data_IF_658188164389
#
_entry.id   IF_658188164389
#
_cell.length_a   1.000
_cell.length_b   1.000
_cell.length_c   1.000
_cell.angle_alpha   90.00
_cell.angle_beta   90.00
_cell.angle_gamma   90.00
#
_symmetry.space_group_name_H-M   'P 1'
#
loop_
_entity.id
_entity.type
_entity.pdbx_description
1 polymer ?
#
# COMPACT_ATOMS: atom_id res chain seq x y z
N UNK A 1 6.19 11.34 24.19
CA UNK A 1 4.91 11.28 25.15
C UNK A 1 4.24 12.84 24.39
N UNK A 2 2.91 12.48 24.22
CA UNK A 2 1.91 12.99 23.69
C UNK A 2 0.96 13.81 24.93
N UNK A 3 1.67 15.03 25.39
CA UNK A 3 0.84 16.08 26.20
C UNK A 3 0.12 16.74 25.50
N UNK A 4 -1.02 16.66 25.66
CA UNK A 4 -2.54 17.21 24.95
C UNK A 4 -2.24 17.15 23.47
N UNK A 5 -3.19 15.57 23.12
CA UNK A 5 -4.28 15.82 22.13
C UNK A 5 -3.92 16.37 20.83
N UNK A 6 -2.78 17.63 20.39
CA UNK A 6 -2.62 17.87 19.19
C UNK A 6 -1.94 17.33 18.56
N UNK A 7 -1.76 16.51 17.47
CA UNK A 7 -0.25 15.97 16.84
C UNK A 7 -0.53 17.07 15.63
N UNK A 8 0.92 17.39 15.15
CA UNK A 8 0.70 18.30 14.54
C UNK A 8 2.10 17.60 12.86
N UNK A 9 1.86 17.23 12.12
CA UNK A 9 2.22 16.35 11.42
C UNK A 9 3.37 17.34 9.82
N UNK A 10 2.68 18.64 9.99
CA UNK A 10 3.97 19.80 9.38
C UNK A 10 5.16 19.94 10.32
N UNK A 11 4.59 20.74 11.57
CA UNK A 11 5.77 20.49 12.84
C UNK A 11 6.78 19.78 12.87
N UNK A 12 6.24 18.00 12.75
CA UNK A 12 6.73 17.21 12.69
C UNK A 12 8.16 17.28 11.79
N UNK A 13 7.33 17.12 10.29
CA UNK A 13 8.47 17.45 9.08
C UNK A 13 9.52 18.59 9.18
N UNK A 14 9.41 19.94 9.24
CA UNK A 14 9.51 20.90 9.96
C UNK A 14 11.25 20.44 11.05
N UNK A 15 10.95 19.65 11.51
CA UNK A 15 11.71 19.56 13.09
C UNK A 15 12.77 18.12 12.19
N UNK A 16 12.62 17.53 11.63
CA UNK A 16 13.03 16.05 10.89
C UNK A 16 14.28 16.23 10.22
N UNK A 17 13.90 17.41 9.42
CA UNK A 17 15.40 17.50 8.21
C UNK A 17 15.37 19.55 7.74
N UNK A 18 16.52 19.59 7.92
CA UNK A 18 17.02 21.26 7.36
C UNK A 18 16.11 21.85 6.21
N UNK A 19 15.83 20.57 4.99
CA UNK A 19 15.40 20.72 3.79
C UNK A 19 13.85 20.79 3.92
N UNK A 20 12.97 20.13 4.79
CA UNK A 20 12.00 20.09 4.86
C UNK A 20 11.61 21.28 5.82
N UNK A 21 11.90 21.85 6.59
CA UNK A 21 11.77 22.89 7.21
C UNK A 21 11.85 24.49 6.54
N UNK A 22 12.94 24.26 5.38
CA UNK A 22 13.49 24.95 4.66
C UNK A 22 11.52 25.23 3.70
N UNK A 23 11.78 23.87 3.05
CA UNK A 23 10.26 23.60 2.50
C UNK A 23 8.80 23.95 2.75
N UNK A 24 8.96 24.14 3.94
CA UNK A 24 7.28 24.08 5.07
C UNK A 24 7.63 25.31 5.29
N UNK A 25 8.48 26.22 5.53
CA UNK A 25 8.68 27.69 6.07
C UNK A 25 7.30 28.09 6.21
N UNK A 26 6.85 28.64 5.43
CA UNK A 26 5.47 29.26 5.50
C UNK A 26 4.59 28.90 5.63
N UNK A 27 4.21 27.57 5.79
CA UNK A 27 2.87 26.33 6.10
C UNK A 27 2.91 25.83 7.35
N UNK A 28 1.77 26.27 7.86
CA UNK A 28 1.20 25.52 8.96
C UNK A 28 0.51 24.21 8.68
N UNK A 29 -0.13 23.72 9.62
CA UNK A 29 -0.78 22.48 9.45
C UNK A 29 -2.63 23.28 8.68
N UNK A 30 -2.67 24.38 9.24
CA UNK A 30 -4.04 24.75 8.40
C UNK A 30 -3.86 25.27 7.03
N UNK A 31 -2.46 25.01 6.51
CA UNK A 31 -2.14 26.16 5.22
C UNK A 31 -2.88 24.62 4.25
N UNK A 32 -2.96 23.36 4.74
CA UNK A 32 -3.11 22.25 3.88
C UNK A 32 -4.84 21.70 4.62
N UNK A 33 -5.67 21.75 3.30
CA UNK A 33 -7.42 20.82 3.92
C UNK A 33 -6.86 19.87 3.96
N UNK A 34 -6.29 18.62 2.93
CA UNK A 34 -6.09 17.11 3.44
C UNK A 34 -4.51 17.26 3.55
N UNK A 35 -4.10 16.36 4.29
CA UNK A 35 -2.57 15.26 4.20
C UNK A 35 -2.94 13.82 4.15
N UNK A 36 -2.36 13.08 2.91
CA UNK A 36 -2.24 11.87 2.63
C UNK A 36 -1.00 11.07 3.01
N UNK A 37 -0.72 10.18 3.97
CA UNK A 37 0.67 9.55 4.28
C UNK A 37 0.89 7.99 3.66
N UNK A 38 1.78 7.82 2.62
CA UNK A 38 2.08 6.66 2.11
C UNK A 38 3.50 6.10 3.24
N UNK A 39 3.25 4.92 3.47
CA UNK A 39 4.00 4.55 4.10
C UNK A 39 3.92 2.53 3.46
N UNK A 40 5.16 1.91 3.29
CA UNK A 40 5.34 0.94 3.22
C UNK A 40 5.78 -0.04 4.31
N UNK A 41 4.59 -1.06 3.82
CA UNK A 41 4.70 -2.17 5.14
C UNK A 41 6.09 -2.93 5.83
N UNK A 42 6.97 -2.62 4.63
CA UNK A 42 8.51 -3.07 4.76
C UNK A 42 8.82 -3.83 6.10
N UNK A 43 8.31 -5.36 6.14
CA UNK A 43 8.15 -6.58 6.92
C UNK A 43 9.63 -7.20 7.72
N UNK A 44 10.59 -6.69 6.44
CA UNK A 44 12.38 -6.98 7.38
C UNK A 44 12.29 -5.85 8.17
N UNK A 45 12.22 -4.53 8.68
CA UNK A 45 12.49 -3.51 9.27
C UNK A 45 12.54 -3.78 10.60
N UNK A 46 13.69 -3.52 11.56
CA UNK A 46 13.64 -4.19 12.97
C UNK A 46 12.92 -3.12 13.66
N UNK A 47 12.35 -2.09 13.35
CA UNK A 47 11.33 -1.41 13.91
C UNK A 47 9.78 -1.97 13.61
N UNK A 48 9.61 -2.16 12.19
CA UNK A 48 8.55 -2.99 12.40
C UNK A 48 7.66 -3.46 13.49
N UNK A 49 6.62 -3.18 13.88
CA UNK A 49 5.81 -4.12 14.41
C UNK A 49 4.23 -3.72 14.40
N UNK A 50 3.86 -4.94 13.90
CA UNK A 50 2.05 -4.67 13.86
C UNK A 50 1.34 -4.08 14.08
N UNK A 51 1.30 -4.32 15.80
CA UNK A 51 0.42 -3.25 16.84
C UNK A 51 0.79 -1.86 16.26
N UNK A 52 2.25 -1.28 16.32
CA UNK A 52 2.18 0.08 16.19
C UNK A 52 1.68 0.47 14.95
N UNK A 53 1.53 -0.47 13.74
CA UNK A 53 0.79 -0.17 12.43
C UNK A 53 -0.69 0.05 12.64
N UNK A 54 -1.15 -1.08 13.20
CA UNK A 54 -2.46 -0.56 14.02
C UNK A 54 -2.58 0.45 14.80
N UNK A 55 -2.06 0.79 15.40
CA UNK A 55 -2.00 2.06 16.62
C UNK A 55 -1.98 3.33 15.51
N UNK A 56 -0.86 3.40 14.27
CA UNK A 56 -0.84 4.77 13.45
C UNK A 56 -2.11 4.59 12.58
N UNK A 57 -2.63 3.64 11.74
CA UNK A 57 -3.98 3.18 11.55
C UNK A 57 -5.09 3.68 12.15
N UNK A 58 -5.38 3.95 13.19
CA UNK A 58 -6.11 4.11 14.07
C UNK A 58 -5.47 5.47 13.97
N UNK A 59 -4.96 6.28 14.18
CA UNK A 59 -4.53 7.57 14.77
C UNK A 59 -4.37 8.29 13.09
N UNK A 60 -4.40 7.89 12.15
CA UNK A 60 -3.69 8.71 10.78
C UNK A 60 -5.50 8.18 10.44
N UNK A 61 -6.37 8.23 10.37
CA UNK A 61 -7.99 7.33 9.90
C UNK A 61 -8.40 8.74 9.18
N UNK A 62 -8.46 10.07 9.49
CA UNK A 62 -9.13 11.04 8.19
C UNK A 62 -8.10 12.01 7.99
N UNK A 63 -8.23 12.29 6.37
CA UNK A 63 -7.12 13.67 6.19
C UNK A 63 -7.24 14.84 6.37
N UNK A 64 -8.41 15.47 6.97
CA UNK A 64 -8.63 16.95 7.44
C UNK A 64 -8.25 16.89 8.60
N UNK A 65 -7.94 15.95 9.74
CA UNK A 65 -7.47 15.69 11.32
C UNK A 65 -5.92 15.53 10.35
N UNK A 66 -5.62 14.49 11.05
CA UNK A 66 -4.24 13.98 11.50
C UNK A 66 -3.65 13.58 10.10
N UNK A 67 -4.47 13.53 9.62
CA UNK A 67 -4.03 12.91 8.22
C UNK A 67 -4.68 11.17 8.00
N UNK A 68 -4.55 10.59 6.49
CA UNK A 68 -4.91 9.21 6.43
C UNK A 68 -4.09 8.58 5.50
N UNK A 69 -3.88 8.09 6.47
CA UNK A 69 -2.42 6.57 6.34
C UNK A 69 -2.81 5.48 4.80
N UNK A 70 -2.13 5.41 3.63
CA UNK A 70 -2.20 4.68 3.15
C UNK A 70 -0.71 3.42 3.24
N UNK A 71 -1.08 2.11 2.94
CA UNK A 71 0.22 1.16 3.23
C UNK A 71 0.25 0.32 1.75
N UNK A 72 1.67 0.58 1.54
CA UNK A 72 1.73 -0.31 0.27
C UNK A 72 2.27 -2.00 1.24
N UNK A 73 1.68 -3.13 0.35
CA UNK A 73 2.22 -4.44 0.60
C UNK A 73 3.11 -4.85 -0.42
N UNK A 74 4.16 -5.49 -0.34
CA UNK A 74 5.13 -5.14 1.09
C UNK A 74 5.73 -3.65 1.13
N UNK A 75 5.87 -3.14 -0.30
CA UNK A 75 6.94 -1.65 -0.76
C UNK A 75 5.53 -0.92 -1.59
N UNK A 76 6.38 -0.31 -2.39
CA UNK A 76 5.69 0.83 -3.29
C UNK A 76 5.62 0.69 -4.30
N UNK A 77 6.87 -0.35 -4.58
CA UNK A 77 6.54 -1.23 -5.73
C UNK A 77 6.16 -2.28 -6.38
N UNK A 78 5.24 -2.81 -5.02
CA UNK A 78 3.59 -3.70 -5.71
C UNK A 78 2.96 -2.75 -6.98
N UNK A 79 3.27 -1.39 -7.31
CA UNK A 79 2.55 -0.98 -7.95
C UNK A 79 2.65 -1.50 -9.38
N UNK A 80 4.54 -2.00 -9.48
CA UNK A 80 4.59 -2.11 -10.84
C UNK A 80 4.73 -3.93 -11.00
N UNK A 81 4.20 -4.62 -9.44
CA UNK A 81 4.14 -5.74 -10.02
C UNK A 81 3.35 -6.31 -10.20
N UNK A 82 3.15 -6.62 -11.46
CA UNK A 82 1.86 -7.20 -12.57
C UNK A 82 2.60 -8.10 -13.34
N UNK A 83 2.12 -9.01 -13.99
CA UNK A 83 1.76 -9.72 -15.21
C UNK A 83 0.36 -9.72 -15.96
N UNK A 84 -0.59 -10.07 -15.51
CA UNK A 84 -1.90 -10.09 -15.49
C UNK A 84 -2.89 -10.34 -14.55
N UNK A 85 -4.31 -10.24 -15.00
CA UNK A 85 -4.98 -10.37 -13.92
C UNK A 85 -5.05 -11.43 -13.20
N UNK A 86 -4.85 -12.31 -13.72
CA UNK A 86 -5.27 -13.76 -13.22
C UNK A 86 -4.21 -14.45 -12.26
N UNK A 87 -3.20 -14.04 -12.72
CA UNK A 87 -1.73 -14.56 -12.11
C UNK A 87 -1.71 -13.43 -10.51
N UNK A 88 -2.31 -11.77 -10.70
CA UNK A 88 -1.76 -11.00 -9.59
C UNK A 88 -3.10 -11.43 -8.64
N UNK A 89 -4.50 -11.33 -9.15
CA UNK A 89 -5.15 -12.09 -8.00
C UNK A 89 -4.76 -12.61 -6.34
N UNK A 90 -4.03 -13.63 -7.02
CA UNK A 90 -3.52 -14.50 -5.66
C UNK A 90 -2.09 -13.80 -5.64
N UNK A 91 -1.08 -13.17 -6.10
CA UNK A 91 0.20 -12.92 -6.12
C UNK A 91 0.57 -12.59 -4.71
N UNK A 92 0.95 -13.40 -4.07
CA UNK A 92 1.83 -13.11 -2.54
C UNK A 92 3.34 -13.02 -2.81
N UNK A 93 3.95 -12.50 -1.59
CA UNK A 93 5.61 -12.24 -1.61
C UNK A 93 5.74 -12.66 -0.17
N UNK A 94 6.81 -13.21 -0.14
CA UNK A 94 7.31 -13.66 1.49
C UNK A 94 7.57 -12.56 2.48
N UNK A 95 7.45 -12.34 3.34
CA UNK A 95 7.79 -11.52 3.99
C UNK A 95 8.73 -11.82 5.52
N UNK A 96 9.07 -10.85 6.56
CA UNK A 96 9.30 -11.00 7.36
C UNK A 96 10.57 -12.50 7.51
N UNK A 97 11.13 -12.28 6.72
CA UNK A 97 12.25 -13.19 6.41
C UNK A 97 13.33 -13.44 7.33
N UNK A 98 14.00 -12.67 7.84
CA UNK A 98 15.38 -12.46 8.48
C UNK A 98 14.50 -12.27 10.42
N UNK A 99 13.08 -12.60 10.38
CA UNK A 99 12.44 -12.01 11.90
C UNK A 99 11.21 -13.24 12.12
N UNK A 100 11.02 -14.14 10.77
CA UNK A 100 10.27 -15.38 10.49
C UNK A 100 10.52 -16.48 12.31
N UNK A 101 9.42 -16.46 12.91
CA UNK A 101 9.67 -16.70 14.16
C UNK A 101 9.54 -18.80 13.60
N UNK A 102 9.21 -18.84 12.61
CA UNK A 102 9.29 -20.58 12.21
C UNK A 102 10.34 -20.77 11.44
N UNK A 103 11.15 -20.13 11.20
CA UNK A 103 12.94 -20.26 9.84
C UNK A 103 13.54 -21.31 10.09
N UNK A 104 13.61 -21.35 11.45
CA UNK A 104 14.10 -23.03 11.52
C UNK A 104 13.67 -24.07 11.45
N UNK A 105 11.99 -24.10 11.50
CA UNK A 105 11.28 -25.46 11.02
C UNK A 105 10.34 -25.42 9.64
N UNK A 106 10.49 -24.15 8.92
CA UNK A 106 9.73 -24.13 7.92
C UNK A 106 10.38 -24.93 6.70
N UNK A 107 9.68 -25.68 6.30
CA UNK A 107 10.25 -26.55 5.28
C UNK A 107 10.39 -25.53 3.73
N UNK A 108 10.18 -24.12 3.69
CA UNK A 108 10.25 -23.39 2.39
C UNK A 108 11.48 -22.63 2.49
N UNK A 109 12.60 -22.74 4.21
CA UNK A 109 13.48 -21.88 4.59
C UNK A 109 14.40 -21.52 3.59
N UNK A 110 14.82 -22.61 2.48
CA UNK A 110 15.84 -22.66 1.62
C UNK A 110 15.37 -21.48 0.40
N UNK A 111 13.98 -21.23 0.32
CA UNK A 111 13.29 -20.54 -0.84
C UNK A 111 13.16 -19.18 0.13
N UNK A 112 12.92 -18.88 1.18
CA UNK A 112 12.52 -17.85 1.71
C UNK A 112 14.01 -17.24 1.78
N UNK A 113 15.11 -17.98 2.41
CA UNK A 113 16.54 -17.15 2.34
C UNK A 113 16.98 -16.88 0.80
N UNK A 114 16.39 -17.43 -0.10
CA UNK A 114 16.91 -17.18 -1.23
C UNK A 114 16.10 -16.53 -2.60
N UNK A 115 14.97 -16.03 -1.99
CA UNK A 115 14.70 -14.99 -2.62
C UNK A 115 15.26 -13.21 -2.72
N UNK A 116 15.07 -13.14 -3.63
CA UNK A 116 15.84 -11.62 -4.30
C UNK A 116 15.12 -10.14 -2.97
N UNK A 117 15.61 -9.20 -2.93
CA UNK A 117 14.96 -8.29 -2.19
C UNK A 117 13.92 -7.67 -3.28
N UNK A 118 12.44 -7.61 -2.43
CA UNK A 118 11.46 -7.07 -2.84
C UNK A 118 11.15 -6.25 -4.68
N UNK A 119 12.73 -5.09 -4.02
CA UNK A 119 12.99 -4.11 -5.13
C UNK A 119 13.04 -4.11 -6.67
N UNK A 120 14.14 -5.76 -6.51
CA UNK A 120 14.82 -6.45 -7.16
C UNK A 120 13.70 -7.47 -7.96
N UNK A 121 12.96 -8.47 -7.22
CA UNK A 121 12.16 -9.01 -7.85
C UNK A 121 10.50 -8.54 -8.53
N UNK A 122 9.83 -7.65 -7.73
CA UNK A 122 9.30 -7.12 -8.65
C UNK A 122 9.49 -6.51 -9.90
N UNK A 123 10.91 -5.91 -9.97
CA UNK A 123 10.90 -5.93 -11.55
C UNK A 123 11.39 -7.24 -12.51
N UNK A 124 11.70 -8.22 -12.10
CA UNK A 124 12.11 -9.33 -12.92
C UNK A 124 10.99 -10.58 -13.33
N UNK A 125 10.17 -9.98 -12.42
CA UNK A 125 8.67 -10.97 -12.00
C UNK A 125 7.49 -10.25 -12.92
N UNK A 126 7.99 -8.66 -13.04
CA UNK A 126 6.96 -8.00 -14.01
C UNK A 126 6.62 -8.07 -15.35
N UNK A 127 6.06 -8.20 -15.94
CA UNK A 127 6.06 -7.82 -17.87
C UNK A 127 6.94 -6.20 -17.78
N UNK A 128 7.40 -6.09 -18.68
CA UNK A 128 8.44 -4.39 -19.32
C UNK A 128 7.83 -3.58 -19.18
N UNK A 129 6.36 -3.99 -19.84
CA UNK A 129 5.88 -2.67 -19.64
C UNK A 129 5.14 -1.91 -18.24
N UNK A 130 5.38 -2.73 -17.21
CA UNK A 130 4.87 -2.66 -15.75
C UNK A 130 6.08 -1.82 -14.93
N UNK A 131 7.45 -2.20 -15.56
CA UNK A 131 8.49 -2.07 -14.80
C UNK A 131 8.80 -0.74 -14.48
N UNK A 132 8.57 0.69 -15.22
CA UNK A 132 9.10 1.92 -15.25
C UNK A 132 7.73 2.55 -15.46
N UNK A 133 7.28 3.53 -14.28
CA UNK A 133 6.16 4.33 -14.04
C UNK A 133 6.36 5.19 -14.77
N UNK A 134 7.55 6.21 -15.41
CA UNK A 134 7.80 7.27 -16.29
C UNK A 134 7.47 6.61 -17.57
N UNK A 135 7.16 5.57 -17.77
CA UNK A 135 6.52 5.07 -19.47
C UNK A 135 5.20 4.69 -19.79
N UNK A 136 4.59 4.82 -18.45
CA UNK A 136 3.18 4.35 -18.00
C UNK A 136 2.42 5.07 -19.07
N UNK A 137 1.32 4.64 -20.37
CA UNK A 137 0.57 5.22 -20.74
C UNK A 137 -1.07 4.74 -19.50
N UNK A 138 -1.82 5.78 -20.48
CA UNK A 138 -2.94 5.82 -19.61
C UNK A 138 -3.62 4.47 -19.42
N UNK A 139 -3.90 3.15 -20.55
CA UNK A 139 -3.70 2.22 -20.56
C UNK A 139 -3.16 1.80 -19.46
N UNK A 140 -2.41 1.70 -19.59
CA UNK A 140 -1.17 1.06 -18.07
C UNK A 140 -1.71 1.28 -16.65
N UNK A 141 -1.65 2.36 -16.33
CA UNK A 141 -2.74 3.20 -15.66
C UNK A 141 -4.14 2.64 -15.43
N UNK A 142 -4.52 2.42 -15.72
CA UNK A 142 -6.29 2.42 -15.96
C UNK A 142 -6.05 0.46 -15.22
N UNK A 143 -4.85 -0.16 -16.23
CA UNK A 143 -5.48 -1.52 -16.11
C UNK A 143 -4.37 -2.05 -14.16
N UNK A 144 -3.22 -1.25 -14.23
CA UNK A 144 -3.19 -0.84 -13.04
C UNK A 144 -4.16 -1.34 -11.58
N UNK A 145 -4.75 0.20 -11.65
CA UNK A 145 -5.66 0.92 -11.12
C UNK A 145 -6.63 -0.11 -10.69
N UNK A 146 -7.57 -0.77 -11.77
CA UNK A 146 -8.63 -1.53 -11.42
C UNK A 146 -7.65 -2.91 -11.17
N UNK A 147 -6.99 -3.52 -11.45
CA UNK A 147 -6.38 -4.81 -10.58
C UNK A 147 -6.18 -4.65 -9.27
N UNK A 148 -5.63 -3.46 -8.52
CA UNK A 148 -5.32 -3.37 -7.30
C UNK A 148 -6.79 -3.10 -6.80
N UNK A 149 -7.50 -2.73 -7.21
CA UNK A 149 -8.73 -2.05 -6.57
C UNK A 149 -9.59 -3.37 -6.42
N UNK A 150 -9.33 -4.24 -7.43
CA UNK A 150 -10.45 -5.73 -7.25
C UNK A 150 -9.79 -6.51 -6.24
N UNK A 151 -7.94 -7.01 -6.61
CA UNK A 151 -7.46 -7.11 -5.21
C UNK A 151 -8.03 -6.96 -3.67
N UNK A 152 -7.97 -5.23 -3.87
CA UNK A 152 -7.82 -5.03 -2.17
C UNK A 152 -9.52 -5.57 -2.37
N UNK A 153 -10.44 -5.66 -3.08
CA UNK A 153 -11.91 -6.21 -2.70
C UNK A 153 -11.58 -7.99 -2.31
N UNK A 154 -11.04 -8.61 -3.02
CA UNK A 154 -11.16 -9.58 -2.82
C UNK A 154 -10.47 -10.13 -1.79
N UNK A 155 -8.89 -9.13 -1.25
CA UNK A 155 -8.44 -9.64 0.03
C UNK A 155 -9.32 -9.36 1.17
N UNK A 156 -10.27 -8.42 1.26
CA UNK A 156 -10.87 -8.27 2.48
C UNK A 156 -12.84 -8.65 2.20
N UNK A 157 -13.22 -9.02 1.14
CA UNK A 157 -14.70 -9.62 0.64
C UNK A 157 -14.22 -11.12 0.21
N UNK A 158 -13.22 -11.37 -0.20
CA UNK A 158 -13.62 -12.46 -1.21
C UNK A 158 -14.07 -12.55 -2.69
N UNK A 159 -14.20 -11.13 -2.71
CA UNK A 159 -14.93 -10.80 -4.41
C UNK A 159 -13.49 -10.14 -5.37
N UNK A 160 -13.72 -10.73 -6.28
CA UNK A 160 -12.59 -10.60 -7.04
C UNK A 160 -12.98 -9.14 -8.42
N UNK A 161 -14.11 -8.29 -8.08
CA UNK A 161 -14.49 -7.16 -8.63
C UNK A 161 -14.15 -5.93 -7.94
N UNK A 162 -14.48 -4.56 -9.10
CA UNK A 162 -14.39 -3.39 -8.20
C UNK A 162 -15.04 -3.22 -6.64
N UNK A 163 -14.82 -2.54 -6.01
CA UNK A 163 -15.47 -2.80 -4.77
C UNK A 163 -16.58 -1.83 -4.57
N UNK A 164 -17.72 -2.02 -4.31
CA UNK A 164 -18.88 -1.03 -4.11
C UNK A 164 -18.96 0.28 -3.61
N UNK A 165 -17.65 0.23 -2.14
CA UNK A 165 -17.33 1.32 -1.08
C UNK A 165 -16.25 1.49 -1.35
N UNK A 166 -15.69 2.65 -0.76
CA UNK A 166 -14.04 2.54 0.01
C UNK A 166 -13.40 1.44 0.50
N UNK A 167 -12.48 0.60 0.56
CA UNK A 167 -12.08 -0.16 1.13
C UNK A 167 -11.00 0.55 2.13
N UNK A 168 -11.44 0.79 3.58
CA UNK A 168 -10.67 1.31 4.57
C UNK A 168 -9.04 0.41 5.07
N UNK A 169 -8.47 1.49 4.89
CA UNK A 169 -6.46 0.63 5.34
C UNK A 169 -6.80 -0.11 6.84
N UNK A 170 -7.29 0.10 7.34
CA UNK A 170 -7.38 -0.74 8.69
C UNK A 170 -8.07 -2.05 8.33
N UNK A 171 -9.01 -2.10 7.45
CA UNK A 171 -9.97 -3.57 6.82
C UNK A 171 -8.75 -4.32 6.19
N UNK A 172 -7.94 -3.69 5.19
CA UNK A 172 -6.91 -4.11 4.24
C UNK A 172 -5.65 -5.10 5.51
N UNK A 173 -5.00 -4.13 6.65
CA UNK A 173 -4.37 -4.74 7.02
C UNK A 173 -4.54 -5.86 8.05
N UNK A 174 -5.78 -5.64 8.56
CA UNK A 174 -6.31 -6.85 9.31
C UNK A 174 -6.83 -7.96 8.76
N UNK A 175 -6.68 -8.05 7.22
CA UNK A 175 -7.37 -9.13 6.63
C UNK A 175 -5.69 -9.57 6.06
N UNK A 176 -4.39 -9.01 5.54
CA UNK A 176 -3.37 -8.99 5.53
C UNK A 176 -2.48 -9.99 6.88
N UNK A 177 -3.08 -9.73 7.63
CA UNK A 177 -2.57 -10.23 9.51
C UNK A 177 -3.25 -11.81 9.08
N UNK A 178 -4.72 -11.29 8.93
CA UNK A 178 -5.34 -12.97 9.10
C UNK A 178 -4.86 -13.59 8.00
N UNK A 179 -4.92 -13.53 6.96
CA UNK A 179 -4.63 -14.25 5.52
C UNK A 179 -3.87 -14.49 5.36
N UNK A 180 -2.13 -13.92 5.51
CA UNK A 180 -1.29 -13.92 5.07
C UNK A 180 -0.55 -13.81 5.97
N UNK A 181 -0.10 -12.79 7.42
CA UNK A 181 1.11 -12.36 7.74
C UNK A 181 1.27 -13.57 8.90
N UNK A 182 0.22 -13.77 9.65
CA UNK A 182 0.19 -14.49 10.88
C UNK A 182 0.06 -16.24 10.30
N UNK A 183 0.76 -16.33 9.54
CA UNK A 183 1.06 -17.72 9.04
C UNK A 183 2.69 -18.42 8.94
N UNK A 184 2.62 -19.62 9.51
CA UNK A 184 3.75 -20.65 9.76
C UNK A 184 4.91 -19.80 8.71
N UNK A 185 4.66 -19.68 7.62
CA UNK A 185 5.73 -18.86 6.73
C UNK A 185 4.78 -17.67 5.88
N UNK A 186 5.09 -16.38 6.56
CA UNK A 186 4.77 -14.82 6.50
C UNK A 186 4.80 -14.25 5.27
N UNK A 187 3.96 -14.08 4.52
CA UNK A 187 3.66 -13.40 3.42
C UNK A 187 3.24 -12.22 3.43
N UNK A 188 2.82 -11.30 2.58
CA UNK A 188 2.03 -10.26 2.03
C UNK A 188 1.28 -10.63 1.02
N UNK A 189 -0.05 -10.44 0.44
CA UNK A 189 -0.78 -10.08 -0.47
C UNK A 189 -0.28 -8.95 -1.25
N UNK A 190 0.45 -8.92 -2.17
CA UNK A 190 1.04 -8.06 -2.69
C UNK A 190 -0.56 -6.82 -3.47
N UNK A 191 -0.32 -5.39 -3.21
CA UNK A 191 -0.89 -4.68 -2.76
C UNK A 191 -0.44 -3.21 -2.54
N UNK A 192 -0.96 -2.21 -3.94
CA UNK A 192 -0.50 -1.04 -3.74
C UNK A 192 -1.18 0.23 -2.88
N UNK A 193 -0.89 0.82 -2.50
CA UNK A 193 -1.97 1.73 -2.03
C UNK A 193 -2.28 2.92 -2.75
N UNK A 194 -1.47 2.89 -3.98
CA UNK A 194 -1.78 4.66 -4.46
C UNK A 194 -2.94 4.19 -5.46
N UNK A 195 -3.74 3.25 -5.98
CA UNK A 195 -5.51 3.26 -6.81
C UNK A 195 -5.75 3.29 -5.13
N UNK A 196 -5.71 2.73 -4.23
CA UNK A 196 -6.75 3.15 -3.24
C UNK A 196 -7.20 4.60 -3.00
N UNK A 197 -6.13 5.37 -3.00
CA UNK A 197 -6.04 6.98 -3.17
C UNK A 197 -6.25 7.69 -3.92
N UNK A 198 -6.59 7.08 -5.08
CA UNK A 198 -7.01 7.47 -6.35
C UNK A 198 -8.47 7.68 -6.06
N UNK A 199 -9.36 5.99 -5.68
CA UNK A 199 -10.75 5.64 -5.30
C UNK A 199 -11.50 6.63 -4.74
N UNK A 200 -10.22 7.10 -3.23
CA UNK A 200 -11.14 7.74 -2.48
C UNK A 200 -10.94 9.38 -2.79
N UNK A 201 -9.59 10.02 -3.21
CA UNK A 201 -10.13 10.95 -3.53
C UNK A 201 -10.43 11.80 -4.82
N UNK A 202 -10.78 10.73 -5.81
CA UNK A 202 -11.80 11.36 -6.98
C UNK A 202 -13.02 10.72 -6.59
N UNK A 203 -13.27 9.79 -5.89
CA UNK A 203 -14.59 9.19 -5.54
C UNK A 203 -14.83 7.81 -6.42
N UNK A 204 -15.74 7.35 -5.97
CA UNK A 204 -15.75 6.11 -6.83
C UNK A 204 -16.50 6.09 -8.45
N UNK A 205 -17.47 7.24 -8.81
CA UNK A 205 -18.07 7.14 -10.11
C UNK A 205 -17.08 8.20 -10.89
N UNK A 206 -16.34 8.77 -10.47
CA UNK A 206 -14.61 9.47 -11.01
C UNK A 206 -14.42 8.75 -11.68
N UNK A 207 -13.78 7.69 -10.82
CA UNK A 207 -12.72 6.74 -11.01
C UNK A 207 -13.11 5.51 -12.00
N UNK A 208 -14.36 5.04 -11.72
CA UNK A 208 -15.22 3.76 -12.52
C UNK A 208 -15.48 4.21 -13.72
N UNK A 209 -15.56 5.56 -13.67
CA UNK A 209 -15.79 6.12 -15.32
C UNK A 209 -14.59 6.44 -16.14
N UNK A 210 -13.49 6.81 -15.64
CA UNK A 210 -11.93 6.75 -16.35
C UNK A 210 -11.77 5.43 -16.70
N UNK A 211 -11.71 4.28 -15.28
CA UNK A 211 -11.50 3.10 -15.92
C UNK A 211 -12.38 2.28 -17.05
N UNK A 212 -13.55 2.96 -17.13
CA UNK A 212 -14.24 1.92 -18.04
C UNK A 212 -13.47 2.50 -19.69
N UNK A 213 -13.83 1.66 -20.43
CA UNK A 213 -12.94 1.34 -21.89
C UNK A 213 -13.63 2.92 -22.82
N UNK A 214 -12.82 3.40 -23.51
CA UNK A 214 -13.56 4.42 -24.43
C UNK A 214 -14.86 4.56 -25.14
N UNK A 215 -14.95 2.96 -25.62
CA UNK A 215 -15.81 2.83 -26.58
C UNK A 215 -17.12 2.21 -25.82
N UNK A 216 -17.36 2.51 -24.81
CA UNK A 216 -18.55 2.23 -23.86
C UNK A 216 -19.54 3.47 -23.91
N UNK A 217 -19.09 4.57 -24.36
CA UNK A 217 -19.90 5.92 -24.30
C UNK A 217 -20.74 5.95 -25.97
N UNK A 218 -22.00 4.59 -25.95
CA UNK A 218 -22.83 4.59 -26.98
C UNK A 218 -23.98 5.32 -26.18
#
# INVERSE_FOLDING_TARGET
KAEDGFFDIVSLLKDRKAENAEALKEYERDSFAYIYLFFDYDAHSTMADDYKIEEMLTFFNDETENGLLYISYPMVEAMRHFKDIDSFKTLTVKCKRDKCPYIEVCQEQDSCLAEPHYKTFSATDSYPQYTNVNKYTKEVWKTLIFAHLCKANYLVNDDFALPSSLIGQKAIFAKQLEKHINKKCPEVSVLSAFPLYVLDYYGRDNTMQKLQPEDAQI
#
